data_IF_787498790240
#
_entry.id   IF_787498790240
#
_cell.length_a   1.000
_cell.length_b   1.000
_cell.length_c   1.000
_cell.angle_alpha   90.00
_cell.angle_beta   90.00
_cell.angle_gamma   90.00
#
_symmetry.space_group_name_H-M   'P 1'
#
loop_
_entity.id
_entity.type
_entity.pdbx_description
1 polymer ?
#
# COMPACT_ATOMS: atom_id res chain seq x y z
N UNK A 1 -6.00 5.77 18.08
CA UNK A 1 -6.63 4.70 17.04
C UNK A 1 -6.68 5.41 15.43
N UNK A 2 -6.82 6.56 15.20
CA UNK A 2 -6.74 7.18 13.86
C UNK A 2 -6.32 7.36 12.82
N UNK A 3 -5.16 7.05 13.46
CA UNK A 3 -3.49 7.34 12.97
C UNK A 3 -3.50 6.37 11.77
N UNK A 4 -3.53 5.22 12.20
CA UNK A 4 -3.23 3.92 11.86
C UNK A 4 -3.83 3.44 10.67
N UNK A 5 -5.68 3.65 10.95
CA UNK A 5 -6.23 3.17 9.90
C UNK A 5 -6.12 4.59 8.74
N UNK A 6 -5.77 5.55 8.37
CA UNK A 6 -5.55 6.15 7.61
C UNK A 6 -4.62 5.49 6.51
N UNK A 7 -3.29 4.97 6.79
CA UNK A 7 -2.42 4.52 5.61
C UNK A 7 -3.20 3.18 5.33
N UNK A 8 -3.80 2.27 5.85
CA UNK A 8 -4.97 1.62 4.76
C UNK A 8 -6.13 2.57 3.95
N UNK A 9 -6.74 3.18 4.12
CA UNK A 9 -7.64 4.18 3.43
C UNK A 9 -6.53 4.62 1.78
N UNK A 10 -5.32 5.11 2.11
CA UNK A 10 -4.71 5.54 1.09
C UNK A 10 -4.05 4.36 0.35
N UNK A 11 -3.66 3.31 1.22
CA UNK A 11 -3.55 1.84 -0.28
C UNK A 11 -4.67 1.59 -0.71
N UNK A 12 -6.28 1.38 0.01
CA UNK A 12 -6.87 1.34 -1.00
C UNK A 12 -7.13 2.44 -2.00
N UNK A 13 -7.26 3.54 -1.82
CA UNK A 13 -7.16 4.57 -2.92
C UNK A 13 -6.39 4.40 -3.74
N UNK A 14 -5.34 3.55 -3.80
CA UNK A 14 -4.18 3.48 -4.51
C UNK A 14 -4.17 2.08 -5.24
N UNK A 15 -5.63 0.84 -5.13
CA UNK A 15 -6.06 -0.15 -5.69
C UNK A 15 -5.67 -0.77 -5.13
N UNK A 16 -4.75 -0.96 -3.78
CA UNK A 16 -3.90 -1.97 -2.64
C UNK A 16 -5.26 -3.01 -2.45
N UNK A 17 -4.74 -4.28 -2.84
CA UNK A 17 -6.05 -5.11 -1.65
C UNK A 17 -5.74 -5.25 -0.37
N UNK A 18 -6.02 -6.21 0.39
CA UNK A 18 -5.90 -6.19 1.74
C UNK A 18 -4.39 -6.72 2.14
N UNK A 19 -4.59 -7.38 1.57
CA UNK A 19 -3.00 -7.92 1.96
C UNK A 19 -1.71 -7.44 1.22
N UNK A 20 -2.03 -6.23 0.38
CA UNK A 20 -0.92 -5.40 0.13
C UNK A 20 -0.88 -4.37 0.69
N UNK A 21 -1.88 -3.92 1.19
CA UNK A 21 -2.17 -2.95 2.40
C UNK A 21 -2.20 -3.31 3.43
N UNK A 22 -1.48 -4.63 3.91
CA UNK A 22 -1.35 -4.90 5.26
C UNK A 22 0.37 -5.01 4.74
N UNK A 23 0.98 -5.31 3.95
CA UNK A 23 2.44 -5.30 3.85
C UNK A 23 2.98 -3.86 3.50
N UNK A 24 1.79 -3.37 3.11
CA UNK A 24 2.54 -1.33 2.89
C UNK A 24 2.59 -1.10 4.12
N UNK A 25 1.35 -1.12 5.00
CA UNK A 25 1.67 -0.98 6.02
C UNK A 25 2.31 -1.18 7.47
N UNK A 26 3.26 -2.43 7.27
CA UNK A 26 4.02 -3.32 7.53
C UNK A 26 5.39 -2.59 7.38
N UNK A 27 5.78 -2.09 6.23
CA UNK A 27 6.83 -1.90 5.79
C UNK A 27 7.15 -0.15 5.84
N UNK A 28 6.36 0.45 5.42
CA UNK A 28 6.25 2.08 5.73
C UNK A 28 5.47 2.22 6.93
N UNK A 29 5.67 2.13 7.79
CA UNK A 29 5.31 1.92 9.54
C UNK A 29 5.19 3.66 9.53
N UNK A 30 3.84 4.03 10.28
CA UNK A 30 3.73 5.41 10.41
C UNK A 30 3.52 6.27 9.26
N UNK A 31 3.56 6.31 7.81
CA UNK A 31 3.62 6.91 7.10
C UNK A 31 1.57 6.78 6.92
N UNK A 32 1.24 8.34 6.41
CA UNK A 32 0.21 8.57 6.45
C UNK A 32 -0.23 8.24 4.65
N UNK A 33 0.44 8.63 3.81
CA UNK A 33 0.38 8.56 2.63
C UNK A 33 1.36 8.01 1.87
N UNK A 34 1.33 6.60 1.74
CA UNK A 34 2.16 5.77 0.45
C UNK A 34 2.77 6.01 -0.16
N UNK A 35 4.51 6.40 -0.13
CA UNK A 35 5.31 6.68 -1.56
C UNK A 35 4.58 5.90 -2.72
N UNK A 36 5.16 6.39 -4.14
CA UNK A 36 4.69 5.49 -5.22
C UNK A 36 5.50 4.99 -5.51
N UNK A 37 6.95 4.44 -4.60
CA UNK A 37 7.97 2.84 -4.88
C UNK A 37 7.15 1.92 -4.09
N UNK A 38 5.74 1.98 -3.98
CA UNK A 38 4.80 0.89 -2.52
C UNK A 38 4.50 -0.03 -4.36
N UNK A 39 4.41 0.18 -5.49
CA UNK A 39 4.18 -0.46 -6.51
C UNK A 39 5.38 -1.25 -6.52
N UNK A 40 6.75 -0.91 -6.83
CA UNK A 40 7.92 -1.65 -7.06
C UNK A 40 8.38 -2.03 -5.93
N UNK A 41 7.86 -2.47 -4.50
CA UNK A 41 7.99 -2.83 -3.52
C UNK A 41 6.99 -3.99 -3.58
N UNK A 42 5.83 -4.20 -3.86
CA UNK A 42 5.16 -4.83 -4.47
C UNK A 42 5.63 -6.04 -5.29
N UNK A 43 5.91 -5.55 -6.61
CA UNK A 43 6.34 -6.19 -7.58
C UNK A 43 7.59 -7.36 -6.94
N UNK A 44 8.49 -6.79 -6.26
CA UNK A 44 9.59 -7.23 -5.22
C UNK A 44 9.39 -8.25 -4.25
N UNK A 45 8.34 -8.05 -3.82
CA UNK A 45 7.46 -8.78 -2.46
C UNK A 45 6.71 -10.03 -3.43
N UNK A 46 6.74 -10.62 -4.90
CA UNK A 46 6.03 -11.27 -5.88
C UNK A 46 4.41 -11.04 -5.41
N UNK A 47 4.15 -9.74 -4.93
CA UNK A 47 2.87 -9.64 -5.14
C UNK A 47 2.28 -8.42 -5.83
N UNK A 48 2.11 -8.40 -7.08
CA UNK A 48 1.97 -7.51 -8.37
C UNK A 48 0.99 -6.67 -7.74
N UNK A 49 0.28 -5.61 -7.83
CA UNK A 49 -0.49 -5.02 -8.05
C UNK A 49 -1.12 -5.22 -9.31
N UNK A 50 -2.76 -4.87 -9.31
CA UNK A 50 -2.63 -4.79 -10.96
C UNK A 50 -2.79 -3.77 -11.04
N UNK A 51 -1.98 -3.02 -11.68
CA UNK A 51 -1.01 -1.73 -12.35
C UNK A 51 -2.32 -1.75 -13.29
N UNK A 52 -3.22 -1.00 -13.07
CA UNK A 52 -4.04 -0.25 -14.03
C UNK A 52 -3.95 0.85 -14.64
N UNK A 53 -4.02 0.18 -16.37
CA UNK A 53 -3.31 0.66 -17.20
C UNK A 53 -4.38 1.33 -17.26
N UNK A 54 -4.26 3.13 -16.95
CA UNK A 54 -5.16 3.95 -17.47
C UNK A 54 -6.93 3.29 -17.27
#
# INVERSE_FOLDING_TARGET
>A
FVTRSLCFIDAYWKGLNGKQAAYAARKYHGHRTLPLSIFDDLEKAEMPAIRLSL
#
